data_IF_595107244423
#
_entry.id   IF_595107244423
#
_cell.length_a   1.000
_cell.length_b   1.000
_cell.length_c   1.000
_cell.angle_alpha   90.00
_cell.angle_beta   90.00
_cell.angle_gamma   90.00
#
_symmetry.space_group_name_H-M   'P 1'
#
loop_
_entity.id
_entity.type
_entity.pdbx_description
1 polymer ?
#
# COMPACT_ATOMS: atom_id res chain seq x y z
N UNK A 1 -2.68 -74.95 -23.30
CA UNK A 1 -3.38 -74.49 -21.68
C UNK A 1 -2.16 -74.38 -21.15
N UNK A 2 -1.84 -73.23 -20.28
CA UNK A 2 -1.02 -72.38 -19.56
C UNK A 2 0.21 -72.02 -19.96
N UNK A 3 0.38 -70.61 -20.12
CA UNK A 3 1.04 -69.65 -19.11
C UNK A 3 2.37 -69.90 -18.17
N UNK A 4 3.06 -69.30 -18.10
CA UNK A 4 3.47 -67.73 -17.89
C UNK A 4 4.98 -67.52 -17.87
N UNK A 5 5.61 -66.39 -17.96
CA UNK A 5 6.68 -65.80 -17.30
C UNK A 5 7.74 -65.33 -17.98
N UNK A 6 7.45 -63.77 -17.91
CA UNK A 6 8.73 -62.74 -17.97
C UNK A 6 9.36 -62.13 -17.20
N UNK A 7 10.90 -61.74 -17.15
CA UNK A 7 11.77 -61.31 -16.28
C UNK A 7 11.64 -59.64 -16.86
N UNK A 8 11.99 -59.20 -15.16
CA UNK A 8 11.48 -57.55 -15.17
C UNK A 8 12.81 -57.11 -15.69
N UNK A 9 13.23 -55.84 -16.23
CA UNK A 9 14.18 -54.18 -15.93
C UNK A 9 14.48 -53.29 -16.25
N UNK A 10 13.87 -52.81 -15.16
CA UNK A 10 14.73 -51.46 -15.31
C UNK A 10 14.81 -50.17 -16.29
N UNK A 11 13.15 -49.67 -17.07
CA UNK A 11 13.56 -48.20 -17.10
C UNK A 11 13.50 -47.00 -16.20
N UNK A 12 14.62 -46.13 -15.55
CA UNK A 12 14.82 -45.15 -14.87
C UNK A 12 13.85 -44.36 -15.29
N UNK A 13 12.61 -43.66 -14.86
CA UNK A 13 11.97 -42.91 -15.00
C UNK A 13 12.78 -41.64 -13.88
N UNK A 14 13.41 -40.56 -15.16
CA UNK A 14 13.80 -39.54 -14.06
C UNK A 14 12.71 -38.65 -14.31
N UNK A 15 11.79 -39.03 -13.12
CA UNK A 15 10.96 -37.59 -13.05
C UNK A 15 11.32 -36.10 -12.58
N UNK A 16 11.52 -35.02 -13.99
CA UNK A 16 11.69 -34.01 -14.12
C UNK A 16 10.75 -32.81 -13.16
N UNK A 17 11.48 -32.85 -11.80
CA UNK A 17 10.81 -32.05 -10.33
C UNK A 17 10.68 -30.35 -11.61
N UNK A 18 9.63 -30.20 -12.08
CA UNK A 18 9.80 -28.82 -13.01
C UNK A 18 9.87 -27.44 -11.01
N UNK A 19 10.92 -26.80 -11.56
CA UNK A 19 11.66 -26.17 -10.46
C UNK A 19 10.58 -24.78 -10.77
N UNK A 20 9.18 -24.81 -10.29
CA UNK A 20 8.57 -23.88 -10.66
C UNK A 20 9.02 -22.31 -9.62
N UNK A 21 10.42 -21.43 -10.46
CA UNK A 21 10.78 -20.43 -10.62
C UNK A 21 10.06 -19.39 -10.50
N UNK A 22 9.77 -18.39 -9.81
CA UNK A 22 9.37 -17.43 -10.07
C UNK A 22 9.57 -16.92 -11.28
N UNK A 23 8.88 -16.70 -12.33
CA UNK A 23 8.57 -16.17 -13.56
C UNK A 23 9.05 -14.15 -13.32
N UNK A 24 10.04 -14.23 -14.15
CA UNK A 24 10.56 -12.19 -14.18
C UNK A 24 9.21 -11.95 -14.57
N UNK A 25 9.25 -10.42 -14.55
CA UNK A 25 8.18 -9.23 -14.42
C UNK A 25 7.47 -9.94 -16.04
N UNK A 26 6.63 -9.50 -16.03
CA UNK A 26 5.73 -9.62 -17.73
C UNK A 26 5.78 -8.45 -18.41
N UNK A 27 6.39 -8.52 -19.63
CA UNK A 27 6.25 -7.37 -20.47
C UNK A 27 4.47 -7.66 -20.87
N UNK A 28 3.50 -6.79 -21.13
CA UNK A 28 2.23 -7.04 -21.24
C UNK A 28 1.79 -6.36 -22.48
N UNK A 29 3.01 -5.09 -23.10
CA UNK A 29 2.86 -4.44 -24.32
C UNK A 29 1.71 -4.82 -25.31
N UNK A 30 2.18 -5.71 -25.80
CA UNK A 30 1.27 -6.06 -27.02
C UNK A 30 -0.01 -7.41 -26.85
N UNK A 31 -0.31 -6.99 -25.34
CA UNK A 31 -1.44 -7.83 -24.43
C UNK A 31 -2.37 -6.67 -24.14
N UNK A 32 -2.47 -5.29 -24.32
CA UNK A 32 -3.03 -4.00 -23.46
C UNK A 32 -3.99 -3.12 -24.77
N UNK A 33 -5.28 -3.03 -24.34
CA UNK A 33 -5.90 -1.99 -25.41
C UNK A 33 -6.71 -1.13 -24.51
N UNK A 34 -6.70 0.16 -24.66
CA UNK A 34 -7.19 1.30 -24.12
C UNK A 34 -8.57 1.15 -24.12
N UNK A 35 -9.66 1.39 -23.29
CA UNK A 35 -10.89 1.45 -23.64
C UNK A 35 -11.34 2.43 -23.60
N UNK A 36 -10.70 3.71 -23.77
CA UNK A 36 -10.99 5.07 -23.58
C UNK A 36 -10.19 5.84 -24.16
N UNK A 37 -10.63 7.02 -24.34
CA UNK A 37 -9.68 7.84 -25.31
C UNK A 37 -8.85 8.69 -24.07
N UNK A 38 -9.67 9.00 -23.04
CA UNK A 38 -8.49 9.27 -21.95
C UNK A 38 -8.63 8.91 -20.16
N UNK A 39 -7.37 9.35 -19.55
CA UNK A 39 -7.65 8.36 -18.28
C UNK A 39 -8.75 8.63 -17.67
N UNK A 40 -9.11 7.09 -16.74
CA UNK A 40 -10.47 7.01 -16.18
C UNK A 40 -9.91 7.81 -14.92
N UNK A 41 -8.68 7.67 -14.06
CA UNK A 41 -8.57 8.72 -13.32
C UNK A 41 -6.98 9.20 -13.22
N UNK A 42 -6.89 10.54 -12.69
CA UNK A 42 -5.85 11.65 -12.25
C UNK A 42 -5.28 11.17 -11.27
N UNK A 43 -4.49 10.74 -10.61
CA UNK A 43 -3.82 11.67 -9.41
C UNK A 43 -2.70 12.28 -9.53
N UNK A 44 -1.71 12.66 -8.74
CA UNK A 44 -1.18 13.82 -8.07
C UNK A 44 0.21 13.72 -9.07
N UNK A 45 0.28 12.75 -9.69
CA UNK A 45 1.75 12.17 -10.47
C UNK A 45 1.36 11.37 -11.59
N UNK A 46 0.58 10.46 -11.75
CA UNK A 46 0.09 9.75 -12.97
C UNK A 46 -1.63 9.70 -12.96
N UNK A 47 -1.79 9.43 -14.59
CA UNK A 47 -2.71 8.88 -15.02
C UNK A 47 -3.15 7.34 -15.05
N UNK A 48 -4.10 7.14 -14.74
CA UNK A 48 -4.81 5.67 -14.45
C UNK A 48 -5.61 5.42 -15.95
N UNK A 49 -5.12 4.51 -16.51
CA UNK A 49 -6.01 3.94 -17.59
C UNK A 49 -6.84 3.20 -17.84
N UNK A 50 -8.00 3.06 -17.80
CA UNK A 50 -8.46 1.53 -17.64
C UNK A 50 -8.43 0.77 -19.58
N UNK A 51 -8.07 -0.61 -19.62
CA UNK A 51 -7.19 -1.24 -20.63
C UNK A 51 -7.86 -2.45 -20.48
N UNK A 52 -8.25 -3.10 -21.30
CA UNK A 52 -8.50 -4.89 -21.88
C UNK A 52 -7.17 -5.43 -21.72
N UNK A 53 -6.90 -6.60 -20.90
CA UNK A 53 -5.81 -7.24 -21.11
C UNK A 53 -6.54 -8.62 -21.93
N UNK A 54 -5.72 -9.11 -23.13
CA UNK A 54 -6.04 -10.17 -23.75
C UNK A 54 -5.71 -11.51 -23.24
N UNK A 55 -5.53 -11.86 -22.54
CA UNK A 55 -4.76 -13.11 -22.87
C UNK A 55 -5.09 -14.13 -23.82
N UNK A 56 -3.70 -14.47 -24.62
CA UNK A 56 -3.01 -15.77 -25.70
C UNK A 56 -4.01 -16.77 -25.34
N UNK A 57 -4.36 -17.19 -24.24
CA UNK A 57 -4.50 -18.18 -23.81
C UNK A 57 -6.44 -18.93 -23.62
N UNK A 58 -7.14 -18.14 -23.31
CA UNK A 58 -8.04 -17.78 -23.07
C UNK A 58 -9.36 -17.40 -23.80
N UNK A 59 -10.00 -18.20 -24.36
CA UNK A 59 -11.93 -17.50 -25.41
C UNK A 59 -12.63 -16.63 -24.29
N UNK A 60 -12.22 -16.22 -23.22
CA UNK A 60 -12.87 -15.37 -22.12
C UNK A 60 -12.37 -14.04 -22.62
N UNK A 61 -13.83 -13.18 -22.52
CA UNK A 61 -13.39 -11.44 -22.77
C UNK A 61 -12.15 -11.12 -21.73
N UNK A 62 -11.67 -10.37 -22.60
CA UNK A 62 -10.37 -9.42 -22.19
C UNK A 62 -10.41 -8.89 -20.42
N UNK A 63 -9.63 -9.11 -19.48
CA UNK A 63 -9.94 -8.72 -18.31
C UNK A 63 -9.78 -7.19 -18.37
N UNK A 64 -10.65 -6.77 -17.20
CA UNK A 64 -9.83 -5.11 -17.31
C UNK A 64 -9.16 -5.12 -16.37
N UNK A 65 -8.29 -4.14 -16.31
CA UNK A 65 -7.10 -3.51 -16.27
C UNK A 65 -6.53 -2.74 -15.93
N UNK A 66 -6.01 -1.91 -14.44
CA UNK A 66 -5.58 -0.39 -14.86
C UNK A 66 -4.08 -0.47 -15.37
N UNK A 67 -3.70 1.05 -15.89
CA UNK A 67 -2.09 1.03 -16.28
C UNK A 67 -2.07 2.18 -15.90
N UNK A 68 -1.16 2.45 -14.89
CA UNK A 68 -0.69 3.71 -14.09
C UNK A 68 0.65 3.96 -14.80
N UNK A 69 0.32 4.94 -15.73
CA UNK A 69 1.50 5.74 -16.35
C UNK A 69 1.80 7.51 -15.33
N UNK A 70 2.93 7.35 -15.08
CA UNK A 70 3.82 8.34 -14.88
C UNK A 70 3.76 9.45 -15.62
N UNK A 71 2.91 10.83 -14.88
CA UNK A 71 3.01 12.03 -15.65
C UNK A 71 4.71 12.72 -15.54
N UNK A 72 4.65 13.47 -16.98
CA UNK A 72 6.24 14.15 -17.04
C UNK A 72 5.67 15.23 -16.53
N UNK A 73 6.79 16.15 -15.47
CA UNK A 73 6.81 17.38 -15.14
C UNK A 73 7.24 17.99 -16.81
N UNK A 74 7.17 18.75 -17.58
CA UNK A 74 7.56 19.42 -18.40
C UNK A 74 8.45 20.35 -17.97
N UNK A 75 9.36 20.35 -17.95
CA UNK A 75 11.11 21.15 -17.79
C UNK A 75 12.43 20.27 -17.88
N UNK A 76 13.04 20.32 -18.59
CA UNK A 76 14.82 20.14 -18.55
C UNK A 76 15.26 18.43 -18.19
N UNK A 77 16.25 17.98 -19.00
CA UNK A 77 16.52 17.15 -19.16
C UNK A 77 17.29 16.29 -18.28
N UNK A 78 17.78 16.92 -16.61
CA UNK A 78 18.36 16.51 -15.36
C UNK A 78 16.89 15.71 -14.85
N UNK A 79 15.42 16.17 -15.29
CA UNK A 79 14.75 15.53 -14.87
C UNK A 79 14.41 13.91 -15.50
N UNK A 80 14.65 13.64 -16.26
CA UNK A 80 14.51 12.40 -17.38
C UNK A 80 15.17 11.06 -16.29
N UNK A 81 16.48 11.22 -15.93
CA UNK A 81 16.91 10.24 -15.22
C UNK A 81 16.74 9.76 -14.07
N UNK A 82 15.87 11.06 -13.33
CA UNK A 82 15.06 10.98 -12.27
C UNK A 82 13.67 10.43 -12.09
N UNK A 83 13.35 10.66 -13.15
CA UNK A 83 11.84 10.32 -13.45
C UNK A 83 12.13 8.63 -13.58
N UNK A 84 12.97 8.42 -14.16
CA UNK A 84 13.45 6.83 -14.69
C UNK A 84 13.95 6.26 -13.83
N UNK A 85 14.53 6.59 -13.12
CA UNK A 85 15.06 6.04 -11.73
C UNK A 85 13.94 5.86 -10.67
N UNK A 86 12.82 6.98 -10.54
CA UNK A 86 11.96 6.59 -9.66
C UNK A 86 11.09 5.76 -10.01
N UNK A 87 10.73 5.55 -11.52
CA UNK A 87 9.91 4.82 -12.17
C UNK A 87 10.16 3.11 -12.08
N UNK A 88 11.48 3.02 -12.12
CA UNK A 88 11.97 1.80 -11.89
C UNK A 88 11.85 1.14 -10.66
N UNK A 89 12.29 2.15 -9.56
CA UNK A 89 12.24 2.16 -7.94
C UNK A 89 11.07 1.40 -7.49
N UNK A 90 10.04 2.18 -7.83
CA UNK A 90 8.57 2.13 -7.56
C UNK A 90 8.28 0.64 -8.13
N UNK A 91 8.14 0.25 -9.38
CA UNK A 91 8.22 -1.02 -9.96
C UNK A 91 8.90 -2.39 -9.11
N UNK A 92 9.85 -2.01 -8.81
CA UNK A 92 10.77 -3.17 -7.99
C UNK A 92 10.48 -3.73 -6.92
N UNK A 93 10.27 -1.98 -6.39
CA UNK A 93 9.71 -2.32 -4.38
C UNK A 93 7.81 -2.80 -4.86
N UNK A 94 7.25 -2.44 -5.98
CA UNK A 94 5.67 -2.72 -5.76
C UNK A 94 5.62 -4.34 -6.24
N UNK A 95 6.70 -4.96 -6.99
CA UNK A 95 7.23 -6.21 -7.63
C UNK A 95 7.28 -7.50 -6.11
N UNK A 96 8.37 -6.78 -5.50
CA UNK A 96 8.75 -7.19 -4.43
C UNK A 96 7.75 -7.61 -3.16
N UNK A 97 6.44 -6.53 -3.32
CA UNK A 97 5.67 -6.43 -2.58
C UNK A 97 4.10 -7.15 -2.92
N UNK A 98 4.04 -7.96 -4.23
CA UNK A 98 2.79 -7.94 -5.40
C UNK A 98 2.09 -9.22 -4.36
N UNK A 99 3.21 -10.34 -4.00
CA UNK A 99 2.84 -11.64 -2.95
C UNK A 99 2.02 -11.48 -1.89
N UNK A 100 0.91 -10.56 -1.62
CA UNK A 100 -0.06 -10.59 -0.37
C UNK A 100 -1.01 -10.02 -0.36
N UNK A 101 -2.25 -10.68 -0.09
CA UNK A 101 -3.53 -10.58 -0.59
C UNK A 101 -4.08 -9.33 -0.04
N UNK A 102 -3.31 -8.52 1.11
CA UNK A 102 -3.54 -6.86 1.23
C UNK A 102 -2.76 -5.88 0.54
N UNK A 103 -2.08 -6.25 -0.20
CA UNK A 103 -1.17 -5.52 -1.51
C UNK A 103 -1.81 -5.68 -2.74
N UNK A 104 -2.00 -4.65 -3.47
CA UNK A 104 -2.44 -4.59 -4.96
C UNK A 104 -1.76 -5.47 -5.86
N UNK A 105 -1.68 -6.48 -6.72
CA UNK A 105 -1.12 -7.44 -7.19
C UNK A 105 -0.69 -6.70 -8.65
N UNK A 106 0.87 -6.56 -8.60
CA UNK A 106 1.45 -6.05 -10.52
C UNK A 106 1.54 -7.10 -10.93
N UNK A 107 0.89 -7.00 -11.93
CA UNK A 107 0.96 -8.15 -13.32
C UNK A 107 1.48 -8.01 -14.17
N UNK A 108 2.62 -7.25 -14.47
CA UNK A 108 3.50 -6.32 -15.47
C UNK A 108 3.47 -5.32 -15.84
N UNK A 109 4.27 -4.91 -17.13
CA UNK A 109 4.49 -3.77 -17.13
C UNK A 109 4.29 -3.25 -18.49
N UNK A 110 3.78 -2.23 -19.05
CA UNK A 110 4.17 -1.85 -20.78
C UNK A 110 4.85 -0.56 -20.76
N UNK A 111 5.24 -0.55 -22.45
CA UNK A 111 6.25 0.65 -23.23
C UNK A 111 5.31 1.40 -23.51
N UNK A 112 3.91 1.19 -23.77
CA UNK A 112 3.55 1.51 -25.23
C UNK A 112 2.34 2.86 -24.27
N UNK A 113 3.01 3.39 -23.28
CA UNK A 113 2.16 4.17 -22.43
C UNK A 113 2.90 5.89 -22.35
N UNK A 114 4.43 5.75 -22.70
CA UNK A 114 4.99 6.91 -22.36
C UNK A 114 6.36 6.51 -22.49
N UNK A 115 7.15 7.45 -21.97
CA UNK A 115 8.38 7.31 -22.41
C UNK A 115 9.18 6.14 -20.85
N UNK A 116 8.35 6.21 -19.84
CA UNK A 116 8.85 5.04 -18.73
C UNK A 116 8.03 3.67 -18.60
N UNK A 117 7.86 2.80 -18.10
CA UNK A 117 7.40 1.62 -18.47
C UNK A 117 6.06 1.60 -17.30
N UNK A 118 4.84 1.74 -17.55
CA UNK A 118 3.56 1.47 -17.11
C UNK A 118 3.25 0.32 -16.49
N UNK A 119 2.54 0.86 -15.11
CA UNK A 119 2.73 -0.58 -14.72
C UNK A 119 1.04 -0.92 -14.32
N UNK A 120 1.03 -1.88 -14.55
CA UNK A 120 -0.53 -3.12 -14.48
C UNK A 120 -0.80 -3.29 -13.96
N UNK A 121 -1.80 -3.65 -13.34
CA UNK A 121 -2.65 -4.13 -12.15
C UNK A 121 -3.90 -4.74 -12.45
N UNK A 122 -4.63 -5.39 -11.49
CA UNK A 122 -6.25 -5.44 -11.73
C UNK A 122 -7.10 -4.02 -11.66
N UNK A 123 -7.77 -3.85 -12.32
CA UNK A 123 -9.27 -3.28 -12.27
C UNK A 123 -9.99 -2.99 -11.07
N UNK A 124 -10.09 -2.04 -10.12
CA UNK A 124 -10.38 -2.16 -8.86
C UNK A 124 -11.98 -1.50 -8.80
N UNK A 125 -13.14 -2.18 -8.98
CA UNK A 125 -14.18 -1.32 -9.41
C UNK A 125 -14.97 -0.96 -8.04
N UNK A 126 -14.99 -1.08 -6.93
CA UNK A 126 -15.14 -0.60 -5.77
C UNK A 126 -14.13 0.70 -5.63
N UNK A 127 -13.31 0.99 -6.13
CA UNK A 127 -12.15 2.25 -6.02
C UNK A 127 -11.31 2.50 -4.88
N UNK A 128 -11.32 3.84 -4.37
CA UNK A 128 -10.35 4.01 -3.24
C UNK A 128 -11.05 3.69 -2.11
N UNK A 129 -10.76 3.58 -0.73
CA UNK A 129 -11.46 3.48 0.24
C UNK A 129 -12.28 4.67 0.62
N UNK A 130 -11.43 6.13 0.22
CA UNK A 130 -12.00 7.18 0.32
C UNK A 130 -13.72 7.36 -0.31
N UNK A 131 -13.37 6.86 -1.21
CA UNK A 131 -14.69 7.21 -2.10
C UNK A 131 -15.56 6.06 -1.85
N UNK A 132 -15.25 4.97 -1.78
CA UNK A 132 -16.08 3.32 -1.10
C UNK A 132 -17.18 3.43 0.14
N UNK A 133 -16.09 4.13 0.80
CA UNK A 133 -16.90 4.92 2.26
C UNK A 133 -18.04 6.31 2.31
N UNK A 134 -17.68 6.94 0.71
CA UNK A 134 -18.45 8.18 0.78
C UNK A 134 -19.61 7.93 -0.03
N UNK A 135 -19.80 6.75 -1.01
CA UNK A 135 -20.82 6.47 -1.36
C UNK A 135 -22.20 6.61 -1.45
N UNK A 136 -22.64 7.22 -2.20
CA UNK A 136 -24.19 7.50 -1.91
C UNK A 136 -24.79 6.41 -1.52
N UNK A 137 -25.76 6.55 -0.56
CA UNK A 137 -26.52 5.24 -0.17
C UNK A 137 -26.22 4.18 0.43
N UNK A 138 -24.39 4.16 0.52
CA UNK A 138 -24.09 2.88 1.95
C UNK A 138 -24.42 3.16 2.84
N UNK A 139 -25.09 2.29 3.57
CA UNK A 139 -24.70 2.54 5.01
C UNK A 139 -23.48 1.15 5.77
N UNK A 140 -22.80 1.76 6.35
CA UNK A 140 -21.84 1.27 7.00
C UNK A 140 -21.88 0.38 8.33
N UNK A 141 -21.64 -0.96 8.37
CA UNK A 141 -21.65 -1.40 10.03
C UNK A 141 -20.20 -0.84 10.13
N UNK A 142 -20.77 -0.64 11.59
CA UNK A 142 -18.67 -1.04 11.79
C UNK A 142 -18.08 -2.32 11.85
N UNK A 143 -18.86 -3.41 11.96
CA UNK A 143 -18.19 -4.69 11.91
C UNK A 143 -17.03 -4.54 10.70
N UNK A 144 -17.59 -4.09 9.41
CA UNK A 144 -17.40 -3.87 8.05
C UNK A 144 -15.79 -3.20 8.07
N UNK A 145 -16.29 -2.10 8.42
CA UNK A 145 -15.42 -1.02 8.92
C UNK A 145 -13.82 -1.77 9.65
N UNK A 146 -14.38 -2.33 10.37
CA UNK A 146 -12.76 -3.26 11.55
C UNK A 146 -12.72 -4.26 10.49
N UNK A 147 -13.50 -4.52 9.77
CA UNK A 147 -13.03 -6.05 8.54
C UNK A 147 -11.53 -5.14 7.83
N UNK A 148 -11.82 -4.21 6.90
CA UNK A 148 -11.21 -3.19 6.22
C UNK A 148 -10.08 -2.57 7.08
N UNK A 149 -9.92 -2.10 8.21
CA UNK A 149 -9.07 -1.99 9.42
C UNK A 149 -8.12 -3.54 9.65
N UNK A 150 -8.19 -3.72 9.98
CA UNK A 150 -7.39 -5.29 10.18
C UNK A 150 -6.42 -5.94 8.52
N UNK A 151 -7.56 -5.57 7.61
CA UNK A 151 -6.71 -5.89 5.82
C UNK A 151 -5.99 -4.97 5.96
N UNK A 152 -5.92 -3.82 6.17
CA UNK A 152 -4.73 -2.74 6.07
C UNK A 152 -3.84 -2.63 6.96
N UNK A 153 -4.34 -3.28 8.39
CA UNK A 153 -3.10 -3.58 9.22
C UNK A 153 -2.31 -4.48 9.03
N UNK A 154 -2.80 -5.65 8.20
CA UNK A 154 -2.05 -6.90 7.49
C UNK A 154 -1.36 -6.46 6.75
N UNK A 155 -1.79 -5.75 5.50
CA UNK A 155 -0.80 -5.82 4.53
C UNK A 155 0.26 -4.36 4.97
N UNK A 156 -0.22 -3.30 5.91
CA UNK A 156 0.90 -2.82 6.09
C UNK A 156 1.95 -3.31 6.99
N UNK A 157 1.81 -4.01 8.32
CA UNK A 157 2.46 -5.38 8.60
C UNK A 157 3.62 -6.03 7.16
N UNK A 158 3.11 -6.60 6.22
CA UNK A 158 3.64 -7.24 5.72
C UNK A 158 4.64 -6.48 4.79
N UNK A 159 4.29 -5.10 4.69
CA UNK A 159 5.32 -3.84 3.58
C UNK A 159 6.45 -3.59 4.66
N UNK A 160 6.10 -3.63 5.99
CA UNK A 160 7.56 -3.14 7.33
C UNK A 160 8.02 -4.39 7.38
N UNK A 161 7.65 -5.08 7.27
CA UNK A 161 8.51 -6.97 7.36
C UNK A 161 9.68 -7.17 6.11
N UNK A 162 9.15 -6.67 4.88
CA UNK A 162 9.77 -6.19 4.09
C UNK A 162 11.24 -5.00 4.02
N UNK A 163 11.17 -4.14 5.58
CA UNK A 163 11.64 -3.54 5.53
C UNK A 163 11.96 -2.22 4.61
N UNK A 164 10.59 -2.09 4.24
CA UNK A 164 9.57 -1.16 2.96
C UNK A 164 8.77 -0.30 4.15
N UNK A 165 8.83 1.06 3.89
CA UNK A 165 8.35 2.06 4.33
C UNK A 165 7.35 2.51 3.66
N UNK A 166 5.82 2.36 3.38
CA UNK A 166 4.81 2.99 2.56
C UNK A 166 4.99 4.47 2.34
N UNK A 167 4.82 4.74 2.93
CA UNK A 167 5.48 6.76 3.11
C UNK A 167 4.28 7.30 2.64
N UNK A 168 3.25 7.19 2.12
CA UNK A 168 2.15 8.03 1.53
C UNK A 168 0.81 7.26 1.84
N UNK A 169 0.82 6.59 3.47
CA UNK A 169 -0.88 5.65 3.45
C UNK A 169 -1.79 6.74 3.22
N UNK A 170 -2.30 6.86 3.09
CA UNK A 170 -3.83 7.10 3.06
C UNK A 170 -5.33 6.54 2.52
N UNK A 171 -6.28 6.60 2.85
CA UNK A 171 -7.78 6.17 2.24
C UNK A 171 -7.67 6.10 0.92
N UNK A 172 -6.91 7.21 0.06
CA UNK A 172 -6.95 7.05 -1.12
C UNK A 172 -6.10 6.24 -2.34
N UNK A 173 -4.95 5.57 -1.11
CA UNK A 173 -4.69 4.98 -1.57
C UNK A 173 -4.33 3.65 -1.10
N UNK A 174 -5.73 3.30 -0.33
CA UNK A 174 -6.49 2.04 -0.33
C UNK A 174 -7.38 1.64 -1.39
N UNK A 175 -7.12 0.76 -2.01
CA UNK A 175 -8.64 -0.09 -3.16
C UNK A 175 -9.16 -0.76 -2.52
N UNK A 176 -10.40 -0.87 -2.97
CA UNK A 176 -11.23 -1.79 -2.74
C UNK A 176 -11.53 -2.95 -3.75
N UNK A 177 -11.26 -3.95 -3.32
CA UNK A 177 -11.70 -4.94 -4.81
C UNK A 177 -13.02 -5.47 -4.77
N UNK A 178 -13.41 -6.54 -5.57
CA UNK A 178 -14.79 -6.88 -6.16
C UNK A 178 -15.41 -7.42 -5.21
N UNK A 179 -14.80 -7.78 -4.01
CA UNK A 179 -14.98 -8.91 -3.04
C UNK A 179 -15.28 -7.81 -1.51
N UNK A 180 -14.84 -6.89 -1.46
CA UNK A 180 -14.77 -5.53 -0.91
C UNK A 180 -13.96 -5.78 0.55
N UNK A 181 -12.88 -6.24 -0.23
CA UNK A 181 -11.32 -6.18 0.35
C UNK A 181 -10.47 -5.53 0.25
N UNK A 182 -9.87 -4.31 0.80
CA UNK A 182 -8.91 -3.57 0.98
C UNK A 182 -7.38 -4.58 0.70
N UNK A 183 -6.81 -3.19 -0.39
CA UNK A 183 -5.74 -3.59 -0.81
C UNK A 183 -4.73 -2.46 -0.97
N UNK A 184 -3.16 -2.68 -0.60
CA UNK A 184 -2.64 -1.10 0.18
C UNK A 184 -2.33 -0.78 -1.68
N UNK A 185 -1.82 0.26 -2.44
CA UNK A 185 -1.69 0.77 -3.40
C UNK A 185 -0.69 1.84 -3.76
N UNK A 186 -0.19 2.53 -4.52
CA UNK A 186 0.92 3.42 -4.94
C UNK A 186 1.84 3.48 -3.96
N UNK A 187 2.75 2.56 -4.46
CA UNK A 187 4.60 3.03 -4.11
C UNK A 187 5.59 4.07 -4.50
N UNK A 188 5.02 4.74 -5.14
CA UNK A 188 5.83 5.71 -5.59
C UNK A 188 6.60 6.68 -4.52
N UNK A 189 6.46 6.49 -3.28
CA UNK A 189 6.92 7.29 -2.43
C UNK A 189 7.48 6.37 -1.36
N UNK A 190 7.43 4.96 -1.64
CA UNK A 190 7.75 4.15 -0.97
C UNK A 190 9.64 3.64 -0.60
N UNK A 191 9.99 3.56 0.53
CA UNK A 191 11.79 3.19 0.10
C UNK A 191 12.46 1.84 0.87
N UNK A 192 13.24 1.88 0.89
CA UNK A 192 13.88 0.43 1.66
C UNK A 192 14.16 1.24 2.68
N UNK A 193 14.09 0.59 4.35
CA UNK A 193 14.78 1.32 5.41
C UNK A 193 16.14 0.31 5.21
N UNK A 194 17.25 1.20 5.83
CA UNK A 194 18.81 0.37 5.59
C UNK A 194 18.56 -0.58 6.95
N UNK A 195 19.08 -1.94 7.29
CA UNK A 195 18.70 -2.45 8.65
C UNK A 195 19.16 -2.05 9.67
N UNK A 196 20.31 -1.10 9.10
CA UNK A 196 21.20 -0.33 10.55
C UNK A 196 20.39 0.26 11.33
N UNK A 197 19.27 1.10 10.78
CA UNK A 197 17.84 1.53 11.32
C UNK A 197 16.69 1.04 11.69
N UNK A 198 16.03 -0.26 11.63
CA UNK A 198 15.10 -0.97 11.73
C UNK A 198 15.10 -1.44 12.73
N UNK A 199 16.39 -0.84 14.11
CA UNK A 199 16.39 -1.23 15.21
C UNK A 199 14.93 0.11 16.26
N UNK A 200 13.87 -0.88 16.04
CA UNK A 200 13.01 -1.36 17.37
C UNK A 200 12.81 -2.51 17.42
N UNK A 201 11.92 -2.50 19.00
CA UNK A 201 12.74 -3.80 19.37
C UNK A 201 11.46 -5.38 18.76
N UNK A 202 11.30 -6.05 18.11
CA UNK A 202 11.00 -7.20 17.24
C UNK A 202 11.22 -8.06 18.54
N UNK A 203 10.63 -8.30 19.45
CA UNK A 203 10.28 -9.57 20.39
C UNK A 203 9.42 -10.13 19.15
N UNK A 204 9.83 -11.44 18.77
CA UNK A 204 9.46 -12.43 18.16
C UNK A 204 8.01 -13.01 18.90
N UNK A 205 6.58 -13.00 18.74
CA UNK A 205 6.22 -14.56 18.32
C UNK A 205 6.37 -14.57 16.77
N UNK A 206 6.88 -15.83 16.57
CA UNK A 206 6.41 -16.96 15.33
C UNK A 206 4.69 -17.39 15.67
N UNK A 207 3.95 -17.23 14.45
CA UNK A 207 2.95 -18.00 14.31
C UNK A 207 1.79 -16.94 13.64
N UNK A 208 1.54 -15.35 14.16
CA UNK A 208 0.54 -14.71 13.50
C UNK A 208 0.66 -14.16 12.40
N UNK A 209 1.90 -13.90 11.71
CA UNK A 209 2.32 -13.51 10.46
C UNK A 209 3.41 -14.28 9.46
N UNK A 210 2.74 -15.89 9.83
CA UNK A 210 4.01 -16.35 8.83
C UNK A 210 4.26 -16.37 7.90
N UNK A 211 5.16 -15.43 7.51
CA UNK A 211 5.96 -15.14 5.83
C UNK A 211 7.41 -15.41 5.67
N UNK A 212 7.81 -16.55 5.11
CA UNK A 212 8.89 -17.06 4.61
C UNK A 212 9.64 -15.97 4.09
N UNK A 213 10.71 -15.21 4.28
CA UNK A 213 11.49 -14.37 3.69
C UNK A 213 11.73 -14.85 2.32
N UNK A 214 11.35 -14.48 1.65
CA UNK A 214 11.79 -15.05 0.26
C UNK A 214 12.84 -14.00 -0.90
N UNK A 215 13.47 -14.35 -1.22
CA UNK A 215 14.61 -13.62 -2.41
C UNK A 215 15.70 -12.46 -2.05
N UNK A 216 16.48 -12.81 -1.88
CA UNK A 216 17.57 -11.54 -2.54
C UNK A 216 18.02 -11.39 -3.81
N UNK A 217 17.06 -9.91 -4.29
CA UNK A 217 17.08 -9.63 -5.89
C UNK A 217 18.41 -9.42 -5.48
N UNK A 218 19.74 -10.31 -6.37
CA UNK A 218 20.68 -9.53 -6.88
C UNK A 218 20.63 -8.41 -7.91
N UNK A 219 19.44 -7.37 -7.82
CA UNK A 219 19.91 -6.52 -9.20
C UNK A 219 21.32 -5.73 -8.74
N UNK A 220 22.11 -5.86 -9.63
CA UNK A 220 23.45 -5.39 -9.88
C UNK A 220 22.69 -3.54 -10.14
N UNK A 221 22.17 -3.45 -8.83
CA UNK A 221 22.21 -1.50 -8.72
C UNK A 221 23.77 -1.54 -8.34
N UNK A 222 24.49 -1.12 -9.15
CA UNK A 222 25.93 -0.54 -8.53
C UNK A 222 25.76 0.11 -7.53
N UNK A 223 26.79 -0.22 -6.89
CA UNK A 223 26.87 0.32 -5.01
C UNK A 223 26.92 1.49 -4.75
N UNK A 224 26.10 2.54 -5.65
CA UNK A 224 26.49 3.81 -5.94
C UNK A 224 24.80 4.47 -5.66
N UNK A 225 23.96 3.61 -5.80
CA UNK A 225 22.31 3.78 -5.64
C UNK A 225 22.16 4.18 -3.52
N UNK A 226 23.32 3.93 -3.35
CA UNK A 226 23.77 4.43 -1.71
C UNK A 226 22.98 5.72 -1.58
N UNK A 227 21.81 6.21 -1.43
CA UNK A 227 21.10 7.43 -1.44
C UNK A 227 21.78 8.40 -2.02
N UNK A 228 20.81 8.72 -2.91
CA UNK A 228 21.11 10.51 -3.90
C UNK A 228 20.29 10.91 -2.95
N UNK A 229 21.62 11.76 -2.01
CA UNK A 229 21.44 13.01 -1.35
C UNK A 229 21.07 14.49 -1.80
N UNK A 230 20.29 14.04 -2.91
CA UNK A 230 19.47 15.27 -3.33
C UNK A 230 18.29 15.20 -3.60
N UNK A 231 17.36 14.55 -2.35
CA UNK A 231 15.91 14.54 -2.92
C UNK A 231 15.76 16.40 -2.56
N UNK A 232 14.87 16.71 -3.92
CA UNK A 232 14.20 18.14 -3.62
C UNK A 232 13.36 18.54 -2.57
N UNK A 233 14.10 19.46 -2.01
CA UNK A 233 13.07 20.38 -0.99
C UNK A 233 11.67 20.27 -0.29
N UNK A 234 11.06 19.59 -1.73
CA UNK A 234 9.76 19.69 -1.54
C UNK A 234 8.88 18.31 -0.62
N UNK A 235 8.28 18.82 0.02
CA UNK A 235 7.48 17.93 0.86
C UNK A 235 6.32 17.24 0.13
N UNK A 236 6.86 15.87 0.04
CA UNK A 236 5.93 14.68 -0.89
C UNK A 236 5.22 13.79 -0.11
N UNK A 237 3.63 14.10 -0.41
CA UNK A 237 2.79 12.67 0.05
C UNK A 237 1.34 13.57 0.65
N UNK A 238 0.26 12.83 1.05
CA UNK A 238 -0.45 13.70 1.41
C UNK A 238 -0.86 14.40 3.11
N UNK A 239 -0.86 15.71 2.60
CA UNK A 239 -0.43 16.28 3.78
C UNK A 239 -1.78 16.33 5.58
N UNK A 240 -2.69 15.94 5.02
CA UNK A 240 -3.59 15.06 5.83
C UNK A 240 -3.68 14.64 6.54
N UNK A 241 -2.33 13.38 6.60
CA UNK A 241 -2.23 12.07 6.68
C UNK A 241 -0.47 11.98 7.11
N UNK A 242 -0.07 13.14 6.85
CA UNK A 242 1.50 13.06 7.18
C UNK A 242 1.89 13.39 8.37
N UNK A 243 2.69 12.63 9.02
CA UNK A 243 3.46 13.09 10.63
C UNK A 243 4.45 14.00 10.28
N UNK A 244 4.32 14.79 11.97
CA UNK A 244 5.43 16.11 12.09
C UNK A 244 6.63 15.98 12.05
N UNK A 245 7.27 15.11 11.94
CA UNK A 245 8.92 14.96 11.39
C UNK A 245 9.13 14.89 10.25
N UNK A 246 7.72 14.95 9.79
CA UNK A 246 8.20 15.11 8.14
C UNK A 246 7.82 16.50 7.52
N UNK A 247 7.60 17.42 8.09
CA UNK A 247 7.50 18.93 7.74
C UNK A 247 9.22 20.02 8.18
N UNK A 248 9.50 19.10 9.17
CA UNK A 248 10.25 20.13 9.52
C UNK A 248 11.20 20.77 8.73
N UNK A 249 11.96 22.11 8.75
CA UNK A 249 12.90 22.42 7.71
C UNK A 249 13.91 22.70 8.32
N UNK A 250 14.76 21.92 8.94
CA UNK A 250 15.94 22.14 9.07
C UNK A 250 17.36 21.61 8.45
N UNK A 251 18.60 21.87 8.42
CA UNK A 251 19.54 22.12 7.68
C UNK A 251 20.20 20.23 7.99
N UNK A 252 19.59 19.42 8.96
CA UNK A 252 19.93 18.18 8.97
C UNK A 252 18.78 17.68 8.00
N UNK A 253 18.59 16.86 6.85
CA UNK A 253 18.08 16.44 6.06
C UNK A 253 17.15 15.05 6.97
N UNK A 254 16.14 15.67 7.53
CA UNK A 254 15.27 14.38 7.62
C UNK A 254 14.29 13.96 7.56
N UNK A 255 13.48 14.63 6.29
CA UNK A 255 12.35 14.36 5.26
C UNK A 255 12.08 13.03 5.51
N UNK A 256 12.60 12.17 5.86
CA UNK A 256 12.99 10.70 5.73
C UNK A 256 11.48 10.00 6.48
N UNK A 257 10.91 9.43 5.56
CA UNK A 257 9.86 8.77 5.60
C UNK A 257 10.22 7.35 6.67
N UNK A 258 9.82 6.84 7.60
CA UNK A 258 9.82 6.06 8.79
C UNK A 258 8.91 4.76 8.97
N UNK A 259 8.72 3.72 9.71
CA UNK A 259 8.13 2.72 9.63
C UNK A 259 6.84 3.80 10.92
N UNK A 260 7.57 4.45 11.51
CA UNK A 260 6.81 4.99 13.13
C UNK A 260 6.17 6.37 11.59
N UNK A 261 6.03 6.88 11.29
CA UNK A 261 5.35 7.84 10.20
C UNK A 261 4.06 6.83 9.32
N UNK A 262 4.39 5.73 8.85
CA UNK A 262 3.52 5.01 8.54
C UNK A 262 2.15 4.97 9.50
N UNK A 263 2.67 4.88 11.20
CA UNK A 263 1.77 4.19 12.25
C UNK A 263 1.18 5.65 12.38
N UNK A 264 1.78 6.94 11.95
CA UNK A 264 1.23 8.06 12.39
C UNK A 264 -0.38 8.36 11.67
N UNK A 265 0.15 7.96 9.93
CA UNK A 265 -0.61 8.15 8.76
C UNK A 265 -1.69 6.82 8.69
N UNK A 266 -1.48 6.08 9.51
CA UNK A 266 -2.38 4.57 9.61
C UNK A 266 -3.39 5.08 10.95
N UNK A 267 -3.33 6.11 12.00
CA UNK A 267 -4.33 6.29 12.87
C UNK A 267 -5.57 7.46 11.98
N UNK A 268 -4.22 8.17 11.05
CA UNK A 268 -5.12 9.25 10.04
C UNK A 268 -6.43 8.25 9.73
N UNK A 269 -6.19 7.04 8.84
CA UNK A 269 -6.78 5.80 8.41
C UNK A 269 -7.80 5.62 8.95
N UNK A 270 -7.49 4.85 10.28
CA UNK A 270 -8.13 4.40 11.18
C UNK A 270 -9.55 5.54 11.81
N UNK A 271 -9.06 6.95 12.04
CA UNK A 271 -9.85 7.81 11.66
C UNK A 271 -11.30 8.03 10.82
N UNK A 272 -10.68 8.25 9.64
CA UNK A 272 -11.58 8.39 8.63
C UNK A 272 -12.27 6.61 7.97
N UNK A 273 -12.04 5.20 8.51
CA UNK A 273 -12.74 4.73 8.43
C UNK A 273 -13.49 3.91 9.60
N UNK A 274 -13.70 4.94 10.85
CA UNK A 274 -14.40 4.51 11.62
C UNK A 274 -15.48 5.57 11.34
N UNK A 275 -15.00 7.12 11.41
CA UNK A 275 -15.61 8.06 11.36
C UNK A 275 -16.31 9.07 9.70
N UNK A 276 -15.98 8.44 8.91
CA UNK A 276 -15.90 9.19 7.60
C UNK A 276 -15.25 10.58 7.96
N UNK A 277 -14.45 10.54 8.51
CA UNK A 277 -14.41 12.19 8.59
C UNK A 277 -12.50 12.00 8.53
N UNK A 278 -12.92 12.98 7.52
CA UNK A 278 -10.79 13.06 7.51
C UNK A 278 -9.60 13.72 8.28
N UNK A 279 -8.98 13.57 8.82
CA UNK A 279 -7.73 14.55 9.40
C UNK A 279 -7.95 15.69 9.21
N UNK A 280 -7.56 16.65 9.55
CA UNK A 280 -7.73 17.91 9.37
C UNK A 280 -9.07 18.83 8.81
N UNK A 281 -9.82 17.92 8.89
CA UNK A 281 -11.46 18.15 7.98
C UNK A 281 -11.74 19.68 8.25
N UNK A 282 -11.59 20.63 9.27
CA UNK A 282 -11.83 22.06 9.90
C UNK A 282 -10.93 23.01 9.17
N UNK A 283 -9.85 22.22 8.30
CA UNK A 283 -8.66 23.20 8.17
C UNK A 283 -9.13 23.06 6.80
N UNK A 284 -8.79 24.25 6.15
CA UNK A 284 -8.48 24.74 4.51
C UNK A 284 -7.16 24.78 3.77
N UNK A 285 -6.46 25.01 4.38
CA UNK A 285 -5.11 24.92 3.72
C UNK A 285 -3.97 24.48 4.40
N UNK A 286 -3.03 24.13 3.69
CA UNK A 286 -1.92 23.07 4.05
C UNK A 286 -1.00 23.44 5.34
N UNK A 287 -0.77 25.10 4.87
CA UNK A 287 -0.12 25.30 5.57
C UNK A 287 -0.89 25.58 7.17
N UNK A 288 -1.95 25.73 7.39
CA UNK A 288 -2.54 25.60 8.83
C UNK A 288 -2.32 24.14 9.35
N UNK A 289 -2.37 23.29 8.77
CA UNK A 289 -2.04 21.49 9.41
C UNK A 289 -0.23 21.65 9.80
N UNK A 290 0.62 22.85 9.29
CA UNK A 290 1.99 22.57 9.69
C UNK A 290 2.06 23.45 10.53
N UNK A 291 1.28 24.41 10.99
CA UNK A 291 1.07 25.67 12.32
C UNK A 291 0.22 24.56 13.36
N UNK A 292 -1.15 23.54 13.22
CA UNK A 292 -1.61 23.07 14.31
C UNK A 292 -0.08 21.83 14.99
N UNK A 293 0.22 21.34 13.85
CA UNK A 293 1.57 20.35 14.12
C UNK A 293 2.41 20.74 15.26
N UNK A 294 2.96 21.60 14.73
CA UNK A 294 4.25 22.64 15.19
C UNK A 294 3.70 22.92 16.60
N UNK A 295 2.24 23.09 17.28
CA UNK A 295 1.71 23.37 18.45
C UNK A 295 1.66 22.17 18.94
N UNK A 296 2.12 20.98 18.09
CA UNK A 296 1.89 19.41 19.39
C UNK A 296 0.03 19.28 19.49
N UNK A 297 -0.66 19.73 18.38
CA UNK A 297 -2.10 19.79 18.50
C UNK A 297 -2.29 18.51 17.90
N UNK A 298 -3.45 17.69 17.89
CA UNK A 298 -3.53 16.22 16.94
C UNK A 298 -4.16 16.64 15.53
N UNK A 299 -4.30 16.06 15.09
CA UNK A 299 -5.19 16.37 13.44
C UNK A 299 -6.45 16.23 13.69
N UNK A 300 -7.09 15.75 14.83
CA UNK A 300 -8.27 15.49 14.87
C UNK A 300 -8.59 15.83 16.65
N UNK A 301 -9.87 16.59 16.80
CA UNK A 301 -10.22 16.63 18.40
C UNK A 301 -11.40 15.93 18.86
N UNK A 302 -11.40 14.61 19.05
CA UNK A 302 -12.81 14.38 19.58
C UNK A 302 -13.92 15.42 20.36
N UNK A 303 -15.52 14.93 19.43
CA UNK A 303 -16.50 15.30 19.81
C UNK A 303 -17.41 14.64 20.82
N UNK A 304 -17.98 15.00 22.03
CA UNK A 304 -18.96 14.12 22.60
C UNK A 304 -19.81 13.51 22.14
N UNK A 305 -20.37 14.38 20.93
CA UNK A 305 -21.21 13.04 19.59
C UNK A 305 -20.50 12.15 18.65
N UNK A 306 -19.48 11.84 18.64
CA UNK A 306 -18.94 11.12 17.80
C UNK A 306 -19.03 9.91 18.39
N UNK A 307 -19.36 8.89 17.53
CA UNK A 307 -19.21 7.45 17.86
C UNK A 307 -18.16 6.18 18.15
N UNK A 308 -17.00 7.13 18.16
CA UNK A 308 -15.57 6.29 18.98
C UNK A 308 -15.60 6.14 20.55
N UNK A 309 -15.43 4.77 20.92
CA UNK A 309 -15.03 4.30 22.27
C UNK A 309 -13.95 5.20 22.43
N UNK A 310 -14.08 5.28 24.00
CA UNK A 310 -11.93 5.64 24.87
C UNK A 310 -11.36 5.14 24.17
N UNK A 311 -11.27 3.36 24.34
CA UNK A 311 -10.86 2.62 23.74
C UNK A 311 -9.80 3.13 22.31
N UNK A 312 -10.58 3.08 21.45
CA UNK A 312 -10.62 3.70 20.05
C UNK A 312 -9.84 5.25 19.98
N UNK A 313 -10.46 5.96 20.87
CA UNK A 313 -9.73 6.93 20.69
C UNK A 313 -8.25 6.96 21.37
N UNK A 314 -8.00 6.77 22.44
CA UNK A 314 -6.74 6.22 22.95
C UNK A 314 -6.08 5.39 22.05
N UNK A 315 -6.54 4.72 21.18
CA UNK A 315 -5.33 3.91 19.57
C UNK A 315 -5.16 5.22 19.20
N UNK A 316 -5.74 6.22 18.41
CA UNK A 316 -5.84 7.21 17.85
C UNK A 316 -4.55 8.17 18.46
N UNK A 317 -5.10 8.84 19.82
CA UNK A 317 -4.50 9.42 20.17
C UNK A 317 -2.70 8.66 20.29
N UNK A 318 -2.39 8.03 20.53
CA UNK A 318 -1.39 6.50 20.90
C UNK A 318 -0.48 6.71 19.25
N UNK A 319 -1.55 6.49 18.48
CA UNK A 319 -0.89 6.80 17.14
C UNK A 319 -0.15 8.04 16.64
N UNK A 320 -1.11 9.35 17.04
CA UNK A 320 -0.25 10.23 16.75
C UNK A 320 0.36 11.20 17.98
N UNK A 321 1.00 10.44 18.56
CA UNK A 321 2.04 10.99 19.57
C UNK A 321 3.10 11.86 18.60
N UNK A 322 3.79 12.47 19.47
CA UNK A 322 4.12 13.88 18.93
C UNK A 322 5.94 12.86 18.38
N UNK A 323 6.18 12.49 19.45
CA UNK A 323 7.57 11.27 19.30
C UNK A 323 7.78 9.84 18.84
N UNK A 324 8.16 9.67 17.56
CA UNK A 324 7.81 8.84 16.59
C UNK A 324 8.08 7.43 17.12
N UNK A 325 8.98 7.27 18.20
CA UNK A 325 9.68 6.31 19.20
C UNK A 325 8.12 5.83 20.14
N UNK A 326 7.19 6.65 20.23
CA UNK A 326 6.13 6.30 21.28
C UNK A 326 4.89 5.47 20.62
N UNK A 327 4.65 5.88 19.40
CA UNK A 327 3.90 5.42 18.97
C UNK A 327 3.67 3.73 18.74
N UNK A 328 2.49 2.97 18.47
CA UNK A 328 2.71 1.65 18.53
C UNK A 328 2.87 1.07 17.51
N UNK A 329 3.31 -0.44 17.99
CA UNK A 329 3.69 -1.39 17.03
C UNK A 329 2.43 -1.77 16.00
N UNK A 330 2.65 -2.08 14.95
CA UNK A 330 1.41 -2.79 14.06
C UNK A 330 0.79 -4.05 14.69
N UNK A 331 1.58 -4.60 15.53
CA UNK A 331 1.02 -5.68 17.08
C UNK A 331 -0.51 -5.32 17.93
N UNK A 332 0.34 -4.55 18.45
CA UNK A 332 -0.64 -3.47 19.48
C UNK A 332 -1.67 -2.85 18.57
N UNK A 333 -1.66 -2.72 17.43
CA UNK A 333 -3.07 -1.85 16.64
C UNK A 333 -3.77 -3.38 16.86
N UNK A 334 -3.05 -4.45 15.79
CA UNK A 334 -3.98 -5.49 15.38
C UNK A 334 -4.91 -6.00 16.51
N UNK A 335 -3.91 -6.02 17.56
CA UNK A 335 -4.70 -6.68 19.24
C UNK A 335 -6.09 -6.24 19.48
N UNK A 336 -5.56 -4.43 19.45
CA UNK A 336 -6.47 -3.64 19.55
C UNK A 336 -7.89 -3.90 18.69
N UNK A 337 -7.65 -3.77 17.29
CA UNK A 337 -8.73 -3.87 16.34
C UNK A 337 -9.09 -5.68 15.92
N UNK A 338 -8.81 -6.40 17.36
CA UNK A 338 -9.51 -7.67 17.76
C UNK A 338 -9.93 -7.77 18.59
N UNK A 339 -10.21 -6.63 19.50
CA UNK A 339 -10.37 -6.69 21.06
C UNK A 339 -11.70 -7.16 21.04
N UNK A 340 -12.35 -8.28 21.95
CA UNK A 340 -14.07 -8.89 21.74
C UNK A 340 -15.12 -7.53 22.39
N UNK A 341 -14.17 -6.85 22.73
CA UNK A 341 -15.45 -6.30 23.19
C UNK A 341 -15.43 -4.94 22.63
N UNK A 342 -14.95 -4.57 21.45
CA UNK A 342 -14.78 -3.28 20.22
C UNK A 342 -15.52 -4.30 19.35
N UNK A 343 -15.45 -5.62 19.18
CA UNK A 343 -16.47 -6.54 18.49
C UNK A 343 -17.75 -6.72 18.82
N UNK A 344 -18.01 -6.33 19.91
CA UNK A 344 -19.22 -7.29 20.52
C UNK A 344 -19.99 -5.40 20.78
N UNK A 345 -19.03 -4.43 20.95
CA UNK A 345 -20.28 -2.81 20.55
C UNK A 345 -19.92 -2.93 18.49
N UNK A 346 -19.61 -3.00 17.65
CA UNK A 346 -19.56 -3.05 16.47
C UNK A 346 -20.93 -4.62 16.13
N UNK A 347 -21.10 -5.37 16.85
CA UNK A 347 -22.10 -5.86 16.29
C UNK A 347 -23.38 -5.34 17.00
N UNK A 348 -23.82 -4.74 17.91
CA UNK A 348 -24.56 -4.28 18.32
C UNK A 348 -24.82 -2.53 18.04
N UNK A 349 -24.00 -2.32 16.74
CA UNK A 349 -24.76 -0.87 15.99
C UNK A 349 -24.80 -1.68 14.87
N UNK A 350 -26.22 -1.95 14.02
CA UNK A 350 -26.08 -2.12 12.76
C UNK A 350 -25.94 -1.35 11.74
N UNK A 351 -25.92 -0.24 11.50
CA UNK A 351 -25.44 0.78 10.78
C UNK A 351 -24.73 2.65 10.97
N UNK A 352 -24.10 2.98 11.05
CA UNK A 352 -23.36 4.25 11.26
C UNK A 352 -23.87 5.29 10.00
N UNK A 353 -24.99 5.95 10.49
CA UNK A 353 -25.36 6.95 9.37
C UNK A 353 -23.79 8.33 8.73
N UNK A 354 -24.30 8.51 7.56
CA UNK A 354 -23.28 9.18 6.71
C UNK A 354 -23.03 10.75 7.56
#
# INVERSE_FOLDING_TARGET
MTATEAPDSDEGEEGGRENNGRSSLQDLTDHIQRQGQYPAAEGGFADIWSCLLNSSQSQTMGQVVAVKVLRMARLVDDNELKGLKGSQRELAIWYTLSDHPRVLPLLGFSLDFGRYPSMVCPWMENGTLHNYLNGAGKSWRLADRYHILRQICSGLAYVHSRSIVHGDLSCSNILIDDNGDARLSDFGLSAFVPLAQASSPTSSPDDIFSVKPALKFEVSLDAETTVSRSESSEIKGNPCFMAPELYHLGNDSTHRKTFSSDIYAFGGVILQTLTGTMPHHDLRHPAQIVHRLDRGEPPFQREDSMILTDDQWMLLCACWETQPFNRPSLLAIMQNLQNPEIRNYASKFPVLPH
#
